data_IF_330801039529
#
_entry.id   IF_330801039529
#
_cell.length_a   1.000
_cell.length_b   1.000
_cell.length_c   1.000
_cell.angle_alpha   90.00
_cell.angle_beta   90.00
_cell.angle_gamma   90.00
#
_symmetry.space_group_name_H-M   'P 1'
#
loop_
_entity.id
_entity.type
_entity.pdbx_description
1 polymer ?
#
# COMPACT_ATOMS: atom_id res chain seq x y z
N UNK A 1 33.29 68.57 0.47
CA UNK A 1 32.25 67.56 -0.19
C UNK A 1 32.68 66.09 1.53
N UNK A 2 31.05 66.08 1.58
CA UNK A 2 30.79 65.17 2.37
C UNK A 2 29.92 64.08 1.92
N UNK A 3 30.29 62.72 1.78
CA UNK A 3 29.97 61.16 1.72
C UNK A 3 29.01 61.29 2.80
N UNK A 4 27.37 61.03 2.48
CA UNK A 4 27.02 60.47 3.61
C UNK A 4 26.72 58.73 3.24
N UNK A 5 27.74 57.81 3.73
CA UNK A 5 26.88 56.74 3.19
C UNK A 5 25.90 55.98 4.12
N UNK A 6 24.83 55.84 3.43
CA UNK A 6 23.38 55.46 4.35
C UNK A 6 23.52 53.82 3.98
N UNK A 7 23.91 53.78 5.76
CA UNK A 7 23.90 52.36 5.82
C UNK A 7 22.05 51.40 5.79
N UNK A 8 21.93 50.86 4.38
CA UNK A 8 20.71 50.17 4.64
C UNK A 8 20.45 49.07 5.05
N UNK A 9 19.89 49.19 6.09
CA UNK A 9 19.51 48.80 7.22
C UNK A 9 18.82 47.21 6.45
N UNK A 10 19.90 45.61 7.02
CA UNK A 10 19.32 44.48 6.18
C UNK A 10 17.93 44.12 6.66
N UNK A 11 17.27 44.98 7.06
CA UNK A 11 15.85 44.36 8.04
C UNK A 11 15.16 43.73 6.80
N UNK A 12 14.91 44.16 5.61
CA UNK A 12 14.78 43.26 4.77
C UNK A 12 14.92 42.00 4.77
N UNK A 13 16.47 41.79 4.12
CA UNK A 13 16.89 40.47 4.25
C UNK A 13 16.58 39.26 5.70
N UNK A 14 16.29 40.28 6.71
CA UNK A 14 16.17 39.20 7.88
C UNK A 14 15.21 38.51 8.10
N UNK A 15 13.76 39.86 7.12
CA UNK A 15 12.77 39.38 7.76
C UNK A 15 12.02 38.62 6.68
N UNK A 16 13.04 38.27 5.19
CA UNK A 16 12.95 36.92 4.17
C UNK A 16 13.46 35.61 4.83
N UNK A 17 14.37 36.10 5.70
CA UNK A 17 14.78 34.87 6.26
C UNK A 17 14.04 34.21 6.93
N UNK A 18 13.97 34.98 7.91
CA UNK A 18 12.27 34.66 9.07
C UNK A 18 11.13 34.12 8.22
N UNK A 19 10.75 34.68 7.34
CA UNK A 19 9.49 34.13 6.07
C UNK A 19 9.99 32.66 5.76
N UNK A 20 11.08 32.74 5.52
CA UNK A 20 11.13 31.28 5.01
C UNK A 20 11.48 30.36 5.98
N UNK A 21 12.18 30.77 7.06
CA UNK A 21 12.20 29.74 8.17
C UNK A 21 10.63 29.21 9.11
N UNK A 22 9.99 30.35 8.88
CA UNK A 22 8.24 30.02 9.37
C UNK A 22 7.84 29.28 8.13
N UNK A 23 7.88 29.29 6.53
CA UNK A 23 7.18 28.42 5.80
C UNK A 23 7.73 26.47 5.79
N UNK A 24 9.36 27.08 6.09
CA UNK A 24 10.00 25.11 6.38
C UNK A 24 9.94 24.64 7.38
N UNK A 25 9.15 25.10 8.76
CA UNK A 25 8.59 24.80 9.97
C UNK A 25 7.40 24.11 9.55
N UNK A 26 6.50 24.87 9.09
CA UNK A 26 5.16 24.67 8.54
C UNK A 26 5.34 23.66 7.65
N UNK A 27 5.45 23.58 6.40
CA UNK A 27 5.95 22.49 5.90
C UNK A 27 6.39 21.21 6.16
N UNK A 28 7.69 21.46 7.15
CA UNK A 28 8.06 20.15 7.86
C UNK A 28 7.35 19.69 8.35
N UNK A 29 6.56 20.01 9.03
CA UNK A 29 5.55 20.00 10.63
C UNK A 29 4.58 19.10 9.59
N UNK A 30 3.96 19.71 8.92
CA UNK A 30 2.76 18.93 8.02
C UNK A 30 3.45 17.96 7.45
N UNK A 31 4.77 18.14 6.42
CA UNK A 31 5.40 16.83 6.11
C UNK A 31 5.29 15.61 7.17
N UNK A 32 5.83 15.66 8.04
CA UNK A 32 6.32 14.55 9.41
C UNK A 32 4.43 14.30 10.31
N UNK A 33 3.75 15.07 9.85
CA UNK A 33 2.17 14.69 10.54
C UNK A 33 1.47 13.71 8.99
N UNK A 34 1.70 13.95 7.91
CA UNK A 34 1.00 13.51 6.80
C UNK A 34 1.90 12.17 6.15
N UNK A 35 3.37 12.01 6.27
CA UNK A 35 4.15 11.92 5.47
C UNK A 35 5.43 10.79 5.95
N UNK A 36 5.43 11.15 7.12
CA UNK A 36 6.07 9.96 8.14
C UNK A 36 5.49 9.19 8.76
N UNK A 37 6.20 7.97 8.49
CA UNK A 37 5.88 6.71 8.44
C UNK A 37 5.59 6.36 10.36
N UNK A 38 4.82 6.46 10.45
CA UNK A 38 4.17 5.67 11.51
C UNK A 38 4.85 4.64 12.15
N UNK A 39 5.56 4.85 13.05
CA UNK A 39 5.75 3.25 13.92
C UNK A 39 5.16 2.27 14.18
N UNK A 40 5.24 1.30 12.93
CA UNK A 40 4.22 0.49 13.34
C UNK A 40 4.41 -0.02 14.24
N UNK A 41 3.36 0.28 15.08
CA UNK A 41 3.31 -0.38 16.22
C UNK A 41 3.21 -1.88 15.66
N UNK A 42 3.84 -3.24 15.79
CA UNK A 42 3.97 -4.16 15.41
C UNK A 42 2.57 -4.74 16.09
N UNK A 43 1.49 -4.87 15.15
CA UNK A 43 0.41 -5.13 15.45
C UNK A 43 0.72 -6.72 15.73
N UNK A 44 0.42 -6.97 16.68
CA UNK A 44 0.75 -8.80 17.04
C UNK A 44 -0.42 -9.06 16.49
N UNK A 45 -0.24 -9.61 15.18
CA UNK A 45 -1.57 -10.20 14.12
C UNK A 45 -2.14 -11.61 15.19
N UNK A 46 -2.28 -11.60 15.57
CA UNK A 46 -3.72 -12.24 16.59
C UNK A 46 -3.06 -13.76 15.91
N UNK A 47 -2.43 -14.76 16.79
CA UNK A 47 -2.35 -16.00 16.25
C UNK A 47 -3.24 -16.69 15.56
N UNK A 48 -3.93 -16.46 15.32
CA UNK A 48 -5.21 -17.11 13.93
C UNK A 48 -4.76 -16.56 13.23
N UNK A 49 -3.81 -15.32 12.57
CA UNK A 49 -4.12 -15.04 11.23
C UNK A 49 -2.61 -15.24 10.73
N UNK A 50 -1.54 -15.62 11.42
CA UNK A 50 -0.45 -16.31 11.03
C UNK A 50 -0.43 -17.49 10.57
N UNK A 51 -1.14 -18.14 11.15
CA UNK A 51 -1.89 -19.69 9.86
C UNK A 51 -2.08 -19.26 8.11
N UNK A 52 -3.05 -18.09 8.17
CA UNK A 52 -3.47 -17.79 6.98
C UNK A 52 -2.43 -16.82 6.02
N UNK A 53 -1.11 -16.32 6.64
CA UNK A 53 -0.09 -16.34 5.86
C UNK A 53 0.73 -17.37 5.54
N UNK A 54 1.18 -18.80 6.39
CA UNK A 54 1.62 -19.60 5.55
C UNK A 54 0.99 -20.45 4.36
N UNK A 55 -0.51 -20.38 4.54
CA UNK A 55 -1.20 -20.88 3.78
C UNK A 55 -1.07 -19.68 2.04
N UNK A 56 -1.11 -19.00 2.37
CA UNK A 56 -0.97 -17.57 1.27
C UNK A 56 0.31 -17.60 0.63
N UNK A 57 1.58 -18.29 1.04
CA UNK A 57 2.94 -18.71 0.56
C UNK A 57 3.32 -19.84 -0.44
N UNK A 58 1.68 -20.42 -0.27
CA UNK A 58 1.85 -21.83 -1.55
C UNK A 58 1.39 -21.19 -2.87
N UNK A 59 2.45 -21.18 -3.53
CA UNK A 59 1.70 -21.41 -4.92
C UNK A 59 1.30 -22.25 -6.04
N UNK A 60 0.11 -22.52 -5.50
CA UNK A 60 -0.89 -23.33 -6.37
C UNK A 60 -0.86 -23.27 -8.03
N UNK A 61 -0.09 -23.59 -8.71
CA UNK A 61 -0.20 -23.33 -10.06
C UNK A 61 0.01 -24.64 -11.08
N UNK A 62 -1.60 -24.47 -11.90
CA UNK A 62 -2.22 -25.51 -12.32
C UNK A 62 -1.10 -26.20 -13.54
N UNK A 63 0.14 -25.75 -13.82
CA UNK A 63 0.82 -26.29 -14.59
C UNK A 63 1.49 -27.68 -13.87
N UNK A 64 1.61 -27.86 -12.33
CA UNK A 64 1.76 -28.67 -11.59
C UNK A 64 1.28 -29.99 -11.42
N UNK A 65 0.10 -29.81 -11.88
CA UNK A 65 -0.90 -30.94 -11.45
C UNK A 65 -0.97 -31.61 -13.23
N UNK A 66 -0.65 -30.52 -14.35
CA UNK A 66 -1.17 -30.90 -15.83
C UNK A 66 0.50 -32.14 -16.17
N UNK A 67 1.21 -32.05 -15.47
CA UNK A 67 2.61 -33.20 -15.56
C UNK A 67 2.27 -34.51 -14.77
N UNK A 68 1.27 -34.63 -13.77
CA UNK A 68 0.82 -35.10 -13.05
C UNK A 68 0.34 -36.86 -13.49
N UNK A 69 1.12 -38.03 -13.45
CA UNK A 69 1.18 -39.12 -13.52
C UNK A 69 -0.13 -39.78 -12.75
N UNK A 70 -0.50 -39.44 -11.66
CA UNK A 70 -1.77 -39.58 -10.66
C UNK A 70 -2.89 -38.66 -11.28
N UNK A 71 -2.47 -37.45 -11.75
CA UNK A 71 -3.80 -36.60 -12.16
C UNK A 71 -4.21 -37.01 -13.26
N UNK A 72 -3.66 -37.54 -14.40
CA UNK A 72 -3.48 -38.28 -15.80
C UNK A 72 -4.64 -39.14 -15.36
N UNK A 73 -4.19 -40.22 -14.45
CA UNK A 73 -4.68 -41.33 -13.96
C UNK A 73 -6.58 -41.23 -13.59
N UNK A 74 -6.15 -40.51 -12.94
CA UNK A 74 -7.60 -39.78 -12.39
C UNK A 74 -8.73 -39.31 -13.34
N UNK A 75 -8.29 -38.44 -14.05
CA UNK A 75 -9.20 -37.91 -14.93
C UNK A 75 -9.58 -38.79 -15.90
N UNK A 76 -9.15 -39.78 -16.16
CA UNK A 76 -9.50 -40.80 -17.04
C UNK A 76 -10.47 -41.91 -16.46
N UNK A 77 -11.32 -41.76 -15.07
CA UNK A 77 -11.95 -42.29 -14.54
C UNK A 77 -13.28 -41.23 -13.90
N UNK A 78 -13.14 -40.02 -14.24
CA UNK A 78 -13.79 -39.05 -13.46
C UNK A 78 -14.45 -38.30 -14.81
N UNK A 79 -15.72 -38.50 -14.84
CA UNK A 79 -16.95 -37.98 -15.88
C UNK A 79 -16.46 -36.27 -16.46
N UNK A 80 -16.38 -35.80 -17.66
CA UNK A 80 -16.23 -34.59 -17.93
C UNK A 80 -17.03 -33.48 -16.53
N UNK A 81 -16.86 -32.62 -16.56
CA UNK A 81 -17.80 -32.00 -15.40
C UNK A 81 -18.70 -31.01 -16.46
N UNK A 82 -20.02 -31.07 -16.30
CA UNK A 82 -20.64 -30.22 -16.94
C UNK A 82 -21.02 -29.17 -16.10
N UNK A 83 -20.45 -28.00 -17.11
CA UNK A 83 -20.81 -26.92 -16.49
C UNK A 83 -22.94 -26.49 -16.07
N UNK A 84 -22.77 -26.47 -14.79
CA UNK A 84 -23.91 -25.92 -13.77
C UNK A 84 -24.32 -25.15 -14.64
N UNK A 85 -25.62 -24.61 -14.04
CA UNK A 85 -26.61 -23.49 -14.67
C UNK A 85 -25.48 -22.10 -14.01
N UNK A 86 -25.36 -21.38 -15.23
CA UNK A 86 -24.56 -20.51 -14.86
C UNK A 86 -25.34 -19.64 -13.41
N UNK A 87 -25.23 -19.15 -12.05
CA UNK A 87 -25.77 -18.18 -11.23
C UNK A 87 -27.19 -17.47 -11.09
N UNK A 88 -27.57 -17.49 -10.15
CA UNK A 88 -28.88 -16.55 -10.63
C UNK A 88 -28.26 -15.02 -11.25
N UNK A 89 -29.41 -14.51 -12.29
CA UNK A 89 -28.67 -13.68 -13.25
C UNK A 89 -28.79 -12.51 -12.80
N UNK A 90 -29.03 -11.86 -11.46
CA UNK A 90 -29.28 -11.51 -10.53
C UNK A 90 -28.76 -12.19 -9.35
N UNK A 91 -27.58 -11.64 -8.96
CA UNK A 91 -26.96 -12.14 -7.75
C UNK A 91 -27.86 -11.69 -6.37
N UNK A 92 -28.41 -10.61 -6.46
CA UNK A 92 -29.14 -9.89 -5.27
C UNK A 92 -30.82 -9.90 -5.08
N UNK A 93 -31.59 -10.45 -6.31
CA UNK A 93 -32.75 -11.11 -5.69
C UNK A 93 -33.08 -11.75 -4.94
N UNK A 94 -33.84 -11.31 -4.71
CA UNK A 94 -34.42 -11.78 -2.80
C UNK A 94 -34.99 -13.34 -3.52
N UNK A 95 -35.65 -13.34 -4.30
CA UNK A 95 -36.29 -15.10 -4.40
C UNK A 95 -35.14 -15.60 -6.40
#
# INVERSE_FOLDING_TARGET
MAFAFQEESNKSLFNIIVAILIVVAVGGGAYLLFFAKAPLIEMVAPPEVGSVTELSKVDFSASDLSGSAVFSSLKRNVSEAEAGPAGRVNPFSPF
#
